data_IF_161235734784
#
_entry.id   IF_161235734784
#
_cell.length_a   1.000
_cell.length_b   1.000
_cell.length_c   1.000
_cell.angle_alpha   90.00
_cell.angle_beta   90.00
_cell.angle_gamma   90.00
#
_symmetry.space_group_name_H-M   'P 1'
#
loop_
_entity.id
_entity.type
_entity.pdbx_description
1 polymer ?
#
# COMPACT_ATOMS: atom_id res chain seq x y z
N UNK A 1 58.79 -23.65 -1.56
CA UNK A 1 58.86 -22.63 -2.79
C UNK A 1 57.24 -22.12 -2.22
N UNK A 2 57.07 -20.01 -2.47
CA UNK A 2 56.37 -19.76 -1.78
C UNK A 2 55.71 -19.18 -2.66
N UNK A 3 54.13 -18.67 -1.73
CA UNK A 3 53.31 -17.62 -2.17
C UNK A 3 52.41 -17.30 -3.45
N UNK A 4 51.86 -17.19 -3.36
CA UNK A 4 51.18 -16.25 -4.44
C UNK A 4 49.93 -15.60 -3.90
N UNK A 5 49.23 -14.49 -3.32
CA UNK A 5 48.40 -13.91 -2.60
C UNK A 5 46.43 -13.95 -3.11
N UNK A 6 46.04 -13.84 -2.05
CA UNK A 6 44.20 -13.77 -2.32
C UNK A 6 44.23 -12.43 -3.54
N UNK A 7 43.77 -12.04 -4.35
CA UNK A 7 43.11 -10.85 -4.66
C UNK A 7 41.85 -10.86 -4.32
N UNK A 8 41.62 -9.75 -3.62
CA UNK A 8 40.46 -9.34 -3.37
C UNK A 8 39.42 -8.40 -4.21
N UNK A 9 38.50 -8.79 -5.16
CA UNK A 9 37.64 -8.43 -6.05
C UNK A 9 36.93 -7.14 -5.01
N UNK A 10 37.03 -6.06 -5.25
CA UNK A 10 36.52 -4.93 -4.46
C UNK A 10 34.99 -5.08 -4.93
N UNK A 11 34.31 -5.21 -4.22
CA UNK A 11 32.57 -4.58 -4.16
C UNK A 11 32.54 -3.04 -4.51
N UNK A 12 32.16 -3.03 -5.67
CA UNK A 12 31.54 -1.75 -6.28
C UNK A 12 30.26 -1.96 -5.14
N UNK A 13 30.58 -0.59 -4.78
CA UNK A 13 29.35 0.36 -3.78
C UNK A 13 28.20 0.49 -5.03
N UNK A 14 26.85 -0.18 -4.65
CA UNK A 14 25.69 0.14 -5.07
C UNK A 14 25.29 1.26 -5.07
N UNK A 15 25.66 2.43 -5.47
CA UNK A 15 24.89 3.60 -5.48
C UNK A 15 23.02 3.57 -4.73
N UNK A 16 23.11 3.55 -3.36
CA UNK A 16 21.86 3.04 -2.49
C UNK A 16 21.63 4.90 -2.81
N UNK A 17 20.83 5.37 -3.27
CA UNK A 17 19.92 6.72 -3.60
C UNK A 17 19.36 7.07 -1.70
N UNK A 18 19.96 7.64 -1.33
CA UNK A 18 19.52 7.89 0.01
C UNK A 18 18.71 8.82 0.23
N UNK A 19 17.09 8.46 0.46
CA UNK A 19 15.93 8.77 0.24
C UNK A 19 16.47 9.41 1.37
N UNK A 20 16.35 10.81 1.54
CA UNK A 20 16.55 12.07 2.37
C UNK A 20 14.86 12.10 2.86
N UNK A 21 14.85 11.53 4.21
CA UNK A 21 13.92 12.11 4.97
C UNK A 21 14.01 13.31 5.21
N UNK A 22 12.95 14.41 4.58
CA UNK A 22 12.96 15.86 4.55
C UNK A 22 12.00 16.79 3.30
N UNK A 23 11.22 16.12 3.21
CA UNK A 23 9.86 17.64 3.13
C UNK A 23 8.84 17.60 4.14
N UNK A 24 9.15 18.44 5.01
CA UNK A 24 7.94 18.68 5.86
C UNK A 24 6.80 17.84 6.37
N UNK A 25 7.14 18.01 7.88
CA UNK A 25 6.48 17.20 8.63
C UNK A 25 5.22 17.80 8.37
N UNK A 26 3.98 17.89 7.72
CA UNK A 26 2.38 18.47 7.74
C UNK A 26 2.07 18.61 9.38
N UNK A 27 2.73 19.96 9.82
CA UNK A 27 1.72 20.29 11.09
C UNK A 27 0.18 20.32 10.96
N UNK A 28 -0.58 19.18 11.54
CA UNK A 28 -1.77 19.52 11.17
C UNK A 28 -2.58 20.49 12.07
N UNK A 29 -3.71 20.54 12.00
CA UNK A 29 -4.08 22.30 12.84
C UNK A 29 -5.26 21.37 13.80
N UNK A 30 -4.61 22.32 15.10
CA UNK A 30 -5.91 22.30 16.09
C UNK A 30 -6.95 22.16 15.97
N UNK A 31 -8.21 21.74 15.60
CA UNK A 31 -9.38 21.76 15.22
C UNK A 31 -10.26 21.38 16.69
N UNK A 32 -10.70 22.33 17.18
CA UNK A 32 -11.46 22.15 18.63
C UNK A 32 -13.36 21.71 18.27
N UNK A 33 -13.55 22.48 17.49
CA UNK A 33 -14.87 22.76 17.26
C UNK A 33 -15.33 21.62 16.06
N UNK A 34 -16.55 21.73 15.83
CA UNK A 34 -17.23 20.75 14.84
C UNK A 34 -17.38 21.81 13.16
N UNK A 35 -17.54 23.00 13.81
CA UNK A 35 -17.62 24.33 12.71
C UNK A 35 -16.06 24.55 11.96
N UNK A 36 -14.74 24.26 13.07
CA UNK A 36 -13.68 24.13 12.45
C UNK A 36 -13.64 23.15 11.61
N UNK A 37 -13.39 22.11 12.39
CA UNK A 37 -13.40 21.06 11.34
C UNK A 37 -14.57 20.54 10.24
N UNK A 38 -15.15 21.15 9.91
CA UNK A 38 -16.45 21.41 8.59
C UNK A 38 -15.81 22.43 7.72
N UNK A 39 -15.18 23.27 7.75
CA UNK A 39 -14.33 24.57 7.38
C UNK A 39 -13.13 24.27 6.68
N UNK A 40 -12.55 23.38 7.67
CA UNK A 40 -10.92 22.82 7.61
C UNK A 40 -11.04 21.64 6.24
N UNK A 41 -12.15 20.75 6.76
CA UNK A 41 -12.58 19.62 5.48
C UNK A 41 -12.86 20.66 4.01
N UNK A 42 -13.96 21.72 4.20
CA UNK A 42 -13.93 22.16 2.67
C UNK A 42 -12.92 22.71 2.10
N UNK A 43 -11.82 23.65 2.56
CA UNK A 43 -10.78 24.01 2.17
C UNK A 43 -9.75 22.90 1.31
N UNK A 44 -9.97 21.82 2.40
CA UNK A 44 -9.28 20.62 1.34
C UNK A 44 -9.94 20.42 0.41
N UNK A 45 -11.21 20.17 0.16
CA UNK A 45 -11.96 19.49 -0.89
C UNK A 45 -11.48 20.96 -1.95
N UNK A 46 -11.84 22.03 -1.32
CA UNK A 46 -10.93 22.98 -2.54
C UNK A 46 -9.53 23.00 -3.32
N UNK A 47 -8.80 22.71 -2.62
CA UNK A 47 -6.83 22.36 -2.54
C UNK A 47 -7.15 21.05 -3.19
N UNK A 48 -8.01 20.02 -2.62
CA UNK A 48 -8.16 18.86 -3.99
C UNK A 48 -8.40 18.63 -5.57
N UNK A 49 -9.56 20.02 -5.62
CA UNK A 49 -10.09 20.40 -6.90
C UNK A 49 -8.50 20.94 -8.07
N UNK A 50 -7.97 21.99 -7.17
CA UNK A 50 -7.06 22.81 -7.48
C UNK A 50 -5.51 21.83 -7.96
N UNK A 51 -5.46 20.99 -6.79
CA UNK A 51 -4.37 20.01 -7.57
C UNK A 51 -4.80 18.93 -8.43
N UNK A 52 -5.67 18.28 -8.47
CA UNK A 52 -6.16 18.02 -9.71
C UNK A 52 -6.25 18.72 -11.38
N UNK A 53 -6.11 19.69 -11.24
CA UNK A 53 -6.20 20.85 -12.04
C UNK A 53 -4.48 20.81 -12.54
N UNK A 54 -3.91 21.15 -11.34
CA UNK A 54 -2.43 21.42 -11.42
C UNK A 54 -1.67 20.01 -11.98
N UNK A 55 -2.33 18.62 -11.25
CA UNK A 55 -1.33 17.54 -12.08
C UNK A 55 -1.89 17.25 -13.36
N UNK A 56 -2.68 17.74 -13.80
CA UNK A 56 -3.21 17.54 -15.28
C UNK A 56 -2.45 18.47 -16.23
N UNK A 57 -2.38 19.46 -15.32
CA UNK A 57 -2.18 20.81 -16.19
C UNK A 57 -0.54 20.25 -16.46
N UNK A 58 0.46 19.59 -15.50
CA UNK A 58 1.72 19.31 -15.43
C UNK A 58 1.85 17.48 -15.75
N UNK A 59 0.94 17.16 -16.21
CA UNK A 59 1.38 15.92 -17.09
C UNK A 59 1.20 14.81 -15.79
N UNK A 60 1.07 14.90 -15.06
CA UNK A 60 1.41 13.99 -13.47
C UNK A 60 0.29 12.77 -14.02
N UNK A 61 -0.87 13.15 -14.23
CA UNK A 61 -2.21 12.56 -14.83
C UNK A 61 -2.87 12.68 -15.50
N UNK A 62 -4.15 11.47 -16.18
CA UNK A 62 -5.33 11.91 -17.52
C UNK A 62 -6.26 13.31 -16.75
N UNK A 63 -6.94 13.52 -17.54
CA UNK A 63 -7.82 14.03 -17.66
C UNK A 63 -9.21 12.75 -17.73
N UNK A 64 -10.12 12.55 -17.11
CA UNK A 64 -10.59 11.45 -16.51
C UNK A 64 -11.54 11.66 -17.72
N UNK A 65 -11.72 12.95 -18.17
CA UNK A 65 -12.56 13.64 -19.24
C UNK A 65 -12.46 13.35 -20.63
N UNK A 66 -11.10 13.01 -20.91
CA UNK A 66 -10.65 13.11 -21.92
C UNK A 66 -10.11 11.55 -22.62
N UNK A 67 -10.43 11.13 -23.24
CA UNK A 67 -10.20 9.67 -23.89
C UNK A 67 -9.02 9.55 -24.40
N UNK A 68 -8.46 8.39 -23.41
CA UNK A 68 -6.73 8.18 -24.42
C UNK A 68 -6.00 6.73 -24.59
N UNK A 69 -5.70 6.67 -25.62
CA UNK A 69 -5.07 5.03 -26.00
C UNK A 69 -4.94 4.76 -24.96
N UNK A 70 -4.18 3.55 -24.54
CA UNK A 70 -3.68 2.61 -23.54
C UNK A 70 -2.11 2.91 -23.61
N UNK A 71 -1.45 3.27 -24.33
CA UNK A 71 0.14 3.09 -24.93
C UNK A 71 0.14 4.66 -24.84
N UNK A 72 -0.46 5.45 -24.33
CA UNK A 72 -0.55 6.64 -24.38
C UNK A 72 -1.02 7.52 -22.74
N UNK A 73 -1.27 6.75 -22.50
CA UNK A 73 -1.80 6.70 -20.53
C UNK A 73 -0.11 7.25 -19.63
N UNK A 74 -0.51 8.09 -18.82
CA UNK A 74 0.23 8.66 -17.73
C UNK A 74 0.21 7.34 -16.88
N UNK A 75 1.45 6.65 -16.33
CA UNK A 75 1.39 6.01 -15.37
C UNK A 75 1.81 7.16 -14.13
N UNK A 76 0.66 7.01 -13.42
CA UNK A 76 0.62 7.69 -12.38
C UNK A 76 1.75 7.31 -11.17
N UNK A 77 2.58 8.68 -10.58
CA UNK A 77 3.41 8.69 -9.53
C UNK A 77 3.00 8.60 -7.75
N UNK A 78 2.86 7.75 -6.88
CA UNK A 78 2.33 7.93 -5.58
C UNK A 78 3.55 9.11 -5.14
N UNK A 79 2.40 10.31 -4.84
CA UNK A 79 3.28 11.28 -3.53
C UNK A 79 2.85 11.54 -2.22
N UNK A 80 2.01 10.16 -1.74
CA UNK A 80 1.62 10.27 -0.33
C UNK A 80 2.26 9.83 0.44
N UNK A 81 3.29 10.52 1.38
CA UNK A 81 4.61 10.08 2.34
C UNK A 81 4.02 9.44 3.51
N UNK A 82 2.28 10.01 3.94
CA UNK A 82 1.99 9.01 4.54
C UNK A 82 1.60 7.80 4.65
N UNK A 83 0.92 6.89 5.64
CA UNK A 83 0.69 5.42 5.43
C UNK A 83 -1.21 5.94 5.04
N UNK A 84 -1.62 6.89 5.29
CA UNK A 84 -3.21 7.19 4.40
C UNK A 84 -3.09 8.41 4.06
N UNK A 85 -3.37 9.17 2.74
CA UNK A 85 -3.95 10.21 2.31
C UNK A 85 -4.62 11.45 3.16
N UNK A 86 -4.30 12.44 3.20
CA UNK A 86 -4.30 13.85 4.74
C UNK A 86 -6.09 13.84 4.26
N UNK A 87 -6.47 13.91 3.24
CA UNK A 87 -7.78 14.14 2.45
C UNK A 87 -8.69 13.10 2.83
N UNK A 88 -8.03 11.81 2.78
CA UNK A 88 -9.02 10.30 3.34
C UNK A 88 -8.88 10.60 4.79
N UNK A 89 -8.03 10.77 5.70
CA UNK A 89 -7.77 10.69 7.22
C UNK A 89 -9.44 11.45 7.62
N UNK A 90 -9.36 12.86 7.04
CA UNK A 90 -10.16 13.97 7.11
C UNK A 90 -11.49 13.33 7.01
N UNK A 91 -11.78 13.24 5.82
CA UNK A 91 -12.93 12.79 4.94
C UNK A 91 -13.54 11.73 6.13
N UNK A 92 -12.73 10.63 6.08
CA UNK A 92 -13.27 9.65 7.47
C UNK A 92 -13.53 9.34 8.85
N UNK A 93 -12.77 10.74 9.30
CA UNK A 93 -13.06 11.54 10.87
C UNK A 93 -14.52 12.03 10.18
N UNK A 94 -14.60 12.82 9.48
CA UNK A 94 -16.36 13.32 9.75
C UNK A 94 -17.12 12.15 9.01
N UNK A 95 -16.85 11.22 8.16
CA UNK A 95 -17.53 10.05 8.06
C UNK A 95 -17.80 9.22 9.25
N UNK A 96 -17.11 9.19 10.33
CA UNK A 96 -17.28 8.15 11.39
C UNK A 96 -16.78 6.97 10.86
N UNK A 97 -15.62 6.86 9.92
CA UNK A 97 -15.31 5.39 9.27
C UNK A 97 -13.82 5.20 9.42
N UNK A 98 -13.88 4.82 11.00
CA UNK A 98 -12.17 4.84 11.19
C UNK A 98 -12.21 3.62 12.45
N UNK A 99 -11.12 2.90 11.85
CA UNK A 99 -11.28 2.11 13.22
C UNK A 99 -10.58 2.30 14.42
N UNK A 100 -10.62 1.32 15.54
CA UNK A 100 -9.79 1.83 16.55
C UNK A 100 -8.60 2.40 16.73
N UNK A 101 -7.84 1.04 15.80
CA UNK A 101 -6.58 1.72 15.41
C UNK A 101 -6.09 2.77 14.92
N UNK A 102 -6.81 3.39 14.44
CA UNK A 102 -6.85 4.56 14.10
C UNK A 102 -7.47 6.08 14.17
N UNK A 103 -8.00 5.58 15.92
CA UNK A 103 -7.97 6.84 16.42
C UNK A 103 -7.58 7.20 17.72
N UNK A 104 -7.40 8.63 17.92
CA UNK A 104 -6.53 8.95 19.48
C UNK A 104 -7.20 8.61 20.47
N UNK A 105 -6.92 7.88 21.23
CA UNK A 105 -7.60 6.81 22.43
C UNK A 105 -7.97 7.69 23.34
N UNK A 106 -9.68 7.46 23.61
CA UNK A 106 -10.55 8.18 24.24
C UNK A 106 -11.22 9.28 23.74
N UNK A 107 -10.98 9.25 22.54
CA UNK A 107 -11.61 10.10 21.56
C UNK A 107 -12.22 9.85 20.08
N UNK A 108 -12.78 10.62 19.60
CA UNK A 108 -13.50 9.98 17.53
C UNK A 108 -12.24 10.42 16.63
N UNK A 109 -11.47 11.06 16.74
CA UNK A 109 -10.15 11.88 16.24
C UNK A 109 -9.33 11.30 15.71
N UNK A 110 -9.17 10.97 14.68
CA UNK A 110 -8.37 10.63 13.91
C UNK A 110 -6.37 10.63 14.75
N UNK A 111 -5.76 9.28 14.54
CA UNK A 111 -4.44 9.41 14.80
C UNK A 111 -3.69 9.50 13.58
N UNK A 112 -3.02 10.67 13.11
CA UNK A 112 -2.52 10.69 11.93
C UNK A 112 -1.43 9.59 11.51
N UNK A 113 -0.46 9.53 12.65
CA UNK A 113 0.32 8.50 12.46
C UNK A 113 0.11 7.28 12.61
N UNK A 114 -1.55 6.79 12.82
CA UNK A 114 -1.73 5.13 12.60
C UNK A 114 -3.01 4.87 11.78
N UNK A 115 -3.15 6.37 11.05
CA UNK A 115 -4.22 6.41 10.14
C UNK A 115 -3.58 5.54 8.87
N UNK A 116 -4.47 3.77 8.04
CA UNK A 116 -3.57 3.53 7.18
C UNK A 116 -4.94 3.88 5.68
N UNK A 117 -4.75 3.86 4.35
CA UNK A 117 -5.53 4.30 3.45
C UNK A 117 -6.30 2.79 3.42
N UNK A 118 -7.59 2.89 3.10
CA UNK A 118 -9.04 2.01 3.36
C UNK A 118 -8.31 1.81 1.60
N UNK A 119 -9.36 0.31 1.61
CA UNK A 119 -9.50 0.23 -0.55
C UNK A 119 -10.92 0.44 -0.64
N UNK A 120 -10.63 1.46 -1.59
CA UNK A 120 -11.71 1.57 -2.08
C UNK A 120 -12.03 1.22 -3.64
N UNK A 121 -13.11 0.65 -3.79
CA UNK A 121 -13.36 -0.26 -5.19
C UNK A 121 -13.71 1.34 -6.74
N UNK A 122 -13.02 0.81 -7.52
CA UNK A 122 -13.44 2.00 -8.82
C UNK A 122 -12.76 3.08 -8.41
N UNK A 123 -11.69 3.41 -7.61
CA UNK A 123 -11.41 4.75 -7.53
C UNK A 123 -10.28 5.44 -8.35
N UNK A 124 -10.26 4.72 -9.02
CA UNK A 124 -9.07 5.15 -10.52
C UNK A 124 -9.58 6.48 -11.26
N UNK A 125 -10.36 6.93 -11.28
CA UNK A 125 -10.81 8.10 -11.97
C UNK A 125 -10.70 8.93 -11.35
N UNK A 126 -10.67 9.01 -9.54
CA UNK A 126 -10.83 9.89 -8.76
C UNK A 126 -9.19 9.99 -8.02
N UNK A 127 -8.66 9.25 -8.07
CA UNK A 127 -6.94 8.96 -7.99
C UNK A 127 -6.43 10.43 -8.01
N UNK A 128 -5.98 10.87 -7.34
CA UNK A 128 -4.98 12.25 -7.16
C UNK A 128 -3.43 11.07 -7.01
N UNK A 129 -2.39 11.64 -7.82
CA UNK A 129 -0.95 11.23 -6.94
C UNK A 129 -0.94 11.53 -5.48
N UNK A 130 -1.32 12.90 -4.69
CA UNK A 130 -0.96 12.56 -3.34
C UNK A 130 -1.95 11.55 -2.42
N UNK A 131 -2.76 10.71 -3.64
CA UNK A 131 -3.68 9.73 -2.83
C UNK A 131 -3.12 8.28 -2.97
N UNK A 132 -1.86 7.85 -3.79
CA UNK A 132 -1.16 7.40 -3.78
C UNK A 132 0.21 7.18 -2.96
N UNK A 133 0.43 5.77 -2.33
CA UNK A 133 1.55 6.02 -1.40
C UNK A 133 3.18 5.35 -2.84
N UNK A 134 4.11 5.83 -2.77
CA UNK A 134 5.31 5.54 -3.11
C UNK A 134 5.67 4.45 -2.51
N UNK A 135 6.59 3.32 -3.31
CA UNK A 135 6.93 2.01 -2.67
C UNK A 135 7.09 2.01 -1.55
N UNK A 136 8.37 2.87 -1.17
CA UNK A 136 8.96 2.76 0.40
C UNK A 136 8.16 3.09 1.43
N UNK A 137 6.89 3.54 1.39
CA UNK A 137 6.13 3.86 2.00
C UNK A 137 5.04 2.62 1.97
N UNK A 138 4.58 2.57 0.98
CA UNK A 138 3.77 1.10 0.95
C UNK A 138 4.78 -0.59 1.58
N UNK A 139 5.80 -0.69 1.38
CA UNK A 139 6.64 -1.22 2.14
C UNK A 139 6.41 -0.89 4.32
N UNK A 140 6.95 0.22 4.39
CA UNK A 140 6.89 0.72 5.40
C UNK A 140 5.01 0.86 6.15
N UNK A 141 3.99 0.91 5.62
CA UNK A 141 2.75 0.75 5.73
C UNK A 141 2.82 -1.26 6.13
N UNK A 142 3.01 -2.07 5.31
CA UNK A 142 3.21 -3.49 5.63
C UNK A 142 4.20 -3.69 7.27
N UNK A 143 5.06 -3.26 7.21
CA UNK A 143 5.98 -3.20 8.69
C UNK A 143 5.20 -2.15 9.87
N UNK A 144 4.36 -1.59 9.60
CA UNK A 144 3.64 -1.34 10.88
C UNK A 144 2.25 -2.33 10.95
N UNK A 145 2.03 -2.74 9.54
CA UNK A 145 0.28 -3.41 9.71
C UNK A 145 1.30 -5.17 10.41
N UNK A 146 2.41 -5.16 10.06
CA UNK A 146 2.44 -7.14 10.64
C UNK A 146 3.26 -7.37 11.59
N UNK A 147 3.96 -6.23 12.05
CA UNK A 147 5.13 -6.32 12.56
C UNK A 147 5.11 -5.03 14.20
N UNK A 148 3.91 -4.37 13.96
CA UNK A 148 3.95 -3.73 15.12
C UNK A 148 2.54 -3.91 15.38
N UNK A 149 1.39 -4.03 14.43
CA UNK A 149 -0.22 -4.08 15.22
C UNK A 149 0.03 -5.65 15.26
N UNK A 150 -0.42 -5.87 14.37
CA UNK A 150 -1.05 -7.46 14.22
C UNK A 150 -0.32 -8.19 15.80
N UNK A 151 1.03 -8.08 15.80
CA UNK A 151 1.95 -8.76 17.15
C UNK A 151 0.82 -8.39 18.54
N UNK A 152 0.94 -6.76 18.34
CA UNK A 152 0.27 -6.08 19.69
C UNK A 152 -1.11 -7.02 19.84
N UNK A 153 -1.93 -6.20 19.00
CA UNK A 153 -3.22 -6.32 19.03
C UNK A 153 -4.01 -8.11 18.93
N UNK A 154 -2.90 -9.00 18.17
CA UNK A 154 -3.69 -9.95 17.80
C UNK A 154 -4.31 -10.59 16.17
N UNK A 155 -4.04 -11.66 15.92
CA UNK A 155 -4.29 -11.77 14.24
C UNK A 155 -5.20 -11.61 14.12
N UNK A 156 -6.37 -11.95 15.14
CA UNK A 156 -8.07 -12.36 15.06
C UNK A 156 -8.41 -10.90 15.22
N UNK A 157 -8.16 -10.10 16.18
CA UNK A 157 -9.02 -8.45 16.17
C UNK A 157 -8.74 -7.82 14.78
N UNK A 158 -7.48 -7.65 14.75
CA UNK A 158 -6.68 -7.19 13.29
C UNK A 158 -7.72 -7.46 12.08
N UNK A 159 -7.52 -8.76 11.98
CA UNK A 159 -8.14 -9.86 10.61
C UNK A 159 -8.57 -8.54 9.38
N UNK A 160 -9.99 -7.80 9.88
CA UNK A 160 -10.87 -6.96 9.01
C UNK A 160 -9.76 -6.19 8.72
N UNK A 161 -9.37 -5.36 9.63
CA UNK A 161 -8.57 -4.18 9.11
C UNK A 161 -7.42 -4.42 8.47
N UNK A 162 -6.59 -5.24 8.93
CA UNK A 162 -4.98 -5.66 7.42
C UNK A 162 -5.60 -6.36 6.49
N UNK A 163 -6.83 -6.81 6.66
CA UNK A 163 -7.22 -7.64 4.72
C UNK A 163 -7.48 -6.81 4.14
N UNK A 164 -8.42 -5.71 4.67
CA UNK A 164 -8.37 -4.62 4.07
C UNK A 164 -6.89 -3.54 3.66
N UNK A 165 -6.35 -2.96 4.74
CA UNK A 165 -5.34 -2.32 4.46
C UNK A 165 -4.32 -2.92 3.46
N UNK A 166 -4.03 -3.79 3.43
CA UNK A 166 -3.01 -4.80 2.92
C UNK A 166 -3.21 -4.69 1.37
N UNK A 167 -5.10 -5.06 1.06
CA UNK A 167 -5.47 -4.75 -0.16
C UNK A 167 -5.17 -3.68 -0.97
N UNK A 168 -5.39 -2.23 -0.20
CA UNK A 168 -5.37 -0.90 -0.34
C UNK A 168 -3.48 -1.08 -0.58
N UNK A 169 -2.76 -1.46 -0.02
CA UNK A 169 -1.12 -1.15 -0.35
C UNK A 169 -0.88 -1.68 -1.95
N UNK A 170 -1.52 -3.08 -2.20
CA UNK A 170 -1.46 -4.13 -3.40
C UNK A 170 -2.28 -3.25 -4.45
N UNK A 171 -3.20 -2.46 -4.34
CA UNK A 171 -3.69 -1.72 -5.50
C UNK A 171 -2.67 -0.28 -5.56
N UNK A 172 -2.60 0.39 -4.45
CA UNK A 172 -1.43 1.19 -4.90
C UNK A 172 -0.21 0.93 -5.72
N UNK A 173 0.60 -0.24 -5.70
CA UNK A 173 1.46 -0.83 -6.39
C UNK A 173 0.66 -0.85 -8.07
N UNK A 174 0.32 -1.49 -8.22
CA UNK A 174 -1.25 -2.05 -9.33
C UNK A 174 -1.48 -0.67 -10.36
N UNK A 175 -1.68 0.37 -9.15
CA UNK A 175 -1.88 1.71 -10.02
C UNK A 175 -1.26 2.54 -10.40
N UNK A 176 0.75 2.40 -9.74
CA UNK A 176 1.62 2.80 -10.19
C UNK A 176 2.58 1.92 -11.64
N UNK A 177 2.09 0.99 -11.64
CA UNK A 177 2.81 -0.25 -12.59
C UNK A 177 3.56 -0.68 -11.83
N UNK A 178 3.30 -0.57 -10.65
CA UNK A 178 5.22 -0.62 -10.19
C UNK A 178 5.40 -2.54 -9.52
N UNK A 179 6.59 -3.32 -10.66
CA UNK A 179 6.66 -4.66 -10.46
C UNK A 179 7.66 -4.74 -9.54
N UNK A 180 8.69 -3.97 -9.05
CA UNK A 180 9.92 -4.26 -8.49
C UNK A 180 10.35 -4.88 -7.22
N UNK A 181 11.43 -5.15 -7.05
CA UNK A 181 12.03 -5.58 -5.83
C UNK A 181 10.86 -5.58 -4.20
N UNK A 182 10.36 -4.08 -4.03
CA UNK A 182 9.61 -3.82 -2.96
C UNK A 182 7.83 -4.44 -3.10
N UNK A 183 7.49 -4.63 -4.64
CA UNK A 183 6.31 -4.67 -4.92
C UNK A 183 6.29 -6.33 -4.53
N UNK A 184 7.44 -6.92 -5.03
CA UNK A 184 7.41 -8.15 -4.76
C UNK A 184 7.57 -8.89 -3.50
N UNK A 185 8.64 -8.03 -2.30
CA UNK A 185 7.81 -8.36 -0.85
C UNK A 185 6.82 -8.05 -0.14
N UNK A 186 6.42 -7.10 -0.78
CA UNK A 186 5.12 -6.54 -0.41
C UNK A 186 3.56 -7.53 -0.23
N UNK A 187 3.86 -8.01 -1.69
CA UNK A 187 2.61 -9.21 -2.19
C UNK A 187 3.42 -10.51 -1.78
N UNK A 188 4.33 -10.82 -1.14
CA UNK A 188 4.85 -12.03 -0.93
C UNK A 188 3.91 -12.14 0.68
N UNK A 189 4.07 -11.47 1.18
CA UNK A 189 3.71 -10.91 2.77
C UNK A 189 2.70 -10.78 3.11
N UNK A 190 1.40 -10.56 1.48
CA UNK A 190 0.26 -10.11 1.73
C UNK A 190 0.09 -11.67 1.94
N UNK A 191 0.73 -12.76 0.93
CA UNK A 191 -0.01 -13.94 0.61
C UNK A 191 -0.01 -14.82 1.31
N UNK A 192 1.82 -14.81 2.33
CA UNK A 192 1.52 -15.63 3.95
C UNK A 192 0.43 -14.94 4.95
N UNK A 193 0.09 -13.35 4.69
CA UNK A 193 -1.04 -13.40 5.55
C UNK A 193 -2.27 -14.43 5.23
N UNK A 194 -3.07 -13.91 3.58
CA UNK A 194 -3.66 -14.89 3.69
C UNK A 194 -3.64 -16.13 3.93
N UNK A 195 -2.43 -16.78 3.90
CA UNK A 195 -2.54 -18.43 4.05
C UNK A 195 -2.64 -18.65 5.78
N UNK A 196 -2.22 -17.83 6.20
CA UNK A 196 -2.31 -17.48 8.04
C UNK A 196 -4.29 -17.13 8.29
N UNK A 197 -4.45 -16.32 7.28
CA UNK A 197 -6.39 -15.94 7.55
C UNK A 197 -7.00 -17.40 7.26
N UNK A 198 -6.66 -18.25 6.39
CA UNK A 198 -7.06 -19.64 6.05
C UNK A 198 -7.38 -20.27 7.08
N UNK A 199 -5.94 -20.36 8.04
CA UNK A 199 -6.48 -21.35 9.12
C UNK A 199 -6.94 -20.86 10.04
N UNK A 200 -6.46 -19.41 10.85
CA UNK A 200 -7.17 -18.75 11.80
C UNK A 200 -8.48 -18.22 11.95
N UNK A 201 -8.91 -17.89 10.75
CA UNK A 201 -10.00 -17.20 10.79
C UNK A 201 -11.64 -18.06 10.15
N UNK A 202 -11.11 -19.57 9.71
CA UNK A 202 -11.43 -20.48 9.00
C UNK A 202 -13.07 -20.76 10.27
N UNK A 203 -13.17 -21.10 11.30
CA UNK A 203 -14.14 -21.18 12.27
C UNK A 203 -14.89 -19.76 12.36
N UNK A 204 -14.62 -18.81 12.46
CA UNK A 204 -15.06 -17.71 12.71
C UNK A 204 -16.59 -17.25 12.04
N UNK A 205 -17.48 -16.60 12.28
CA UNK A 205 -18.80 -16.57 12.04
C UNK A 205 -18.42 -15.05 11.16
N UNK A 206 -18.71 -15.18 9.75
CA UNK A 206 -19.33 -14.11 9.00
C UNK A 206 -17.74 -14.28 7.93
N UNK A 207 -16.80 -15.14 8.25
CA UNK A 207 -15.41 -15.28 7.61
C UNK A 207 -15.55 -16.10 6.05
N UNK A 208 -15.70 -15.86 5.18
CA UNK A 208 -16.15 -15.90 3.67
C UNK A 208 -14.40 -16.74 3.21
N UNK A 209 -14.93 -18.20 3.33
CA UNK A 209 -13.13 -19.48 2.83
C UNK A 209 -13.35 -18.57 1.44
N UNK A 210 -14.19 -18.86 0.29
CA UNK A 210 -14.37 -18.36 -1.44
C UNK A 210 -13.30 -17.07 -0.77
N UNK A 211 -14.20 -15.74 -0.91
CA UNK A 211 -13.38 -14.43 -0.67
C UNK A 211 -12.26 -14.52 -0.44
N UNK A 212 -11.34 -15.04 0.65
CA UNK A 212 -9.94 -15.15 1.12
C UNK A 212 -9.29 -15.93 0.06
N UNK A 213 -9.68 -17.03 -0.11
CA UNK A 213 -9.19 -17.65 -1.17
C UNK A 213 -8.94 -17.07 -2.68
N UNK A 214 -9.80 -16.21 -2.74
CA UNK A 214 -9.92 -15.29 -4.21
C UNK A 214 -9.17 -13.70 -3.84
N UNK A 215 -8.86 -13.95 -2.53
CA UNK A 215 -7.67 -12.54 -2.74
C UNK A 215 -6.38 -13.06 -2.56
N UNK A 216 -6.02 -14.55 -1.87
CA UNK A 216 -4.46 -15.53 -2.34
C UNK A 216 -4.37 -15.46 -3.62
N UNK A 217 -5.42 -16.42 -4.68
CA UNK A 217 -5.27 -15.97 -5.70
C UNK A 217 -4.75 -15.20 -6.73
N UNK A 218 -5.18 -14.12 -6.45
CA UNK A 218 -4.74 -12.83 -6.92
C UNK A 218 -4.02 -12.21 -6.57
N UNK A 219 -3.08 -12.43 -5.52
CA UNK A 219 -2.13 -11.93 -4.81
C UNK A 219 -0.93 -13.01 -5.62
N UNK A 220 -1.19 -13.79 -5.47
CA UNK A 220 -0.53 -14.99 -6.31
C UNK A 220 0.15 -14.87 -7.58
N UNK A 221 -1.42 -14.03 -8.40
CA UNK A 221 -1.01 -14.29 -9.54
C UNK A 221 -0.21 -12.98 -10.26
N UNK A 222 -0.24 -12.15 -9.12
CA UNK A 222 0.51 -10.89 -9.30
C UNK A 222 1.73 -10.71 -9.03
N UNK A 223 2.39 -11.96 -8.06
CA UNK A 223 3.23 -12.50 -7.56
C UNK A 223 4.27 -13.14 -9.31
N UNK A 224 3.57 -13.90 -9.54
CA UNK A 224 3.97 -14.77 -11.08
C UNK A 224 4.36 -13.68 -11.79
N UNK A 225 3.12 -13.17 -12.62
CA UNK A 225 3.50 -11.87 -13.67
C UNK A 225 4.85 -11.06 -13.01
N UNK A 226 5.09 -10.83 -11.56
CA UNK A 226 5.88 -9.77 -11.15
C UNK A 226 7.61 -10.50 -11.27
N UNK A 227 7.56 -12.20 -10.85
CA UNK A 227 8.79 -12.94 -11.31
C UNK A 227 8.75 -12.91 -12.48
N UNK A 228 8.42 -12.89 -13.79
CA UNK A 228 8.14 -13.41 -15.37
C UNK A 228 8.51 -11.75 -15.52
N UNK A 229 8.03 -10.59 -15.07
CA UNK A 229 8.77 -9.58 -15.68
C UNK A 229 10.05 -9.38 -14.92
N UNK A 230 10.72 -9.98 -13.94
CA UNK A 230 11.73 -9.61 -13.00
C UNK A 230 12.61 -10.73 -13.30
N UNK A 231 12.73 -11.45 -14.05
CA UNK A 231 13.60 -12.46 -14.89
C UNK A 231 14.88 -12.13 -14.90
N UNK A 232 15.87 -12.00 -14.54
CA UNK A 232 17.68 -11.65 -14.96
C UNK A 232 17.60 -10.26 -14.29
N UNK A 233 16.95 -9.50 -13.70
CA UNK A 233 17.24 -8.26 -13.08
C UNK A 233 17.06 -8.62 -11.32
N UNK A 234 16.28 -8.47 -11.13
CA UNK A 234 15.95 -9.07 -9.73
C UNK A 234 15.26 -10.66 -9.58
N UNK A 235 16.10 -11.48 -8.73
CA UNK A 235 15.36 -13.00 -8.29
C UNK A 235 15.12 -12.98 -7.01
N UNK A 236 13.92 -12.92 -6.68
CA UNK A 236 13.51 -13.45 -5.16
C UNK A 236 13.81 -14.47 -4.24
N UNK A 237 13.98 -14.23 -3.33
CA UNK A 237 14.88 -15.89 -2.71
C UNK A 237 13.51 -16.62 -2.06
N UNK A 238 12.39 -15.82 -2.37
CA UNK A 238 11.15 -16.54 -1.59
C UNK A 238 10.19 -17.03 -2.86
N UNK A 239 10.83 -16.70 -4.53
CA UNK A 239 10.22 -17.28 -5.60
C UNK A 239 9.08 -18.41 -5.53
N UNK A 240 10.37 -19.51 -5.18
CA UNK A 240 10.00 -21.41 -5.32
C UNK A 240 9.09 -21.32 -3.83
N UNK A 241 8.99 -20.51 -2.46
CA UNK A 241 7.71 -20.64 -1.79
C UNK A 241 6.43 -20.16 -2.44
N UNK A 242 6.44 -18.98 -3.09
CA UNK A 242 5.29 -18.40 -3.68
C UNK A 242 4.72 -19.50 -5.20
N UNK A 243 5.53 -19.97 -5.93
CA UNK A 243 5.32 -21.02 -6.75
C UNK A 243 4.62 -21.99 -5.80
N UNK A 244 5.21 -22.77 -5.15
CA UNK A 244 4.60 -24.01 -4.54
C UNK A 244 3.02 -23.26 -3.92
N UNK A 245 3.31 -22.33 -3.35
CA UNK A 245 1.29 -21.54 -2.99
C UNK A 245 0.55 -21.61 -4.17
N UNK A 246 1.33 -21.06 -5.53
CA UNK A 246 0.15 -20.95 -6.52
C UNK A 246 -0.08 -22.00 -6.92
N UNK A 247 0.44 -23.00 -6.85
CA UNK A 247 -0.13 -24.39 -7.48
C UNK A 247 -0.74 -25.51 -6.33
N UNK A 248 -0.54 -24.77 -5.34
CA UNK A 248 -1.53 -25.64 -4.00
C UNK A 248 -3.00 -24.86 -3.96
N UNK A 249 -2.98 -23.82 -4.69
CA UNK A 249 -4.46 -23.40 -4.81
C UNK A 249 -4.74 -23.71 -6.10
N UNK A 250 -4.24 -23.95 -6.58
CA UNK A 250 -4.83 -24.44 -8.12
C UNK A 250 -4.85 -25.88 -7.94
N UNK A 251 -4.88 -27.04 -6.99
CA UNK A 251 -4.45 -28.86 -6.99
C UNK A 251 -5.67 -29.43 -7.77
N UNK A 252 -6.76 -28.55 -8.17
CA UNK A 252 -8.11 -29.23 -8.66
C UNK A 252 -8.26 -28.78 -9.79
N UNK A 253 -7.75 -27.25 -10.19
CA UNK A 253 -7.70 -27.20 -11.52
C UNK A 253 -6.68 -27.80 -12.41
#
# INVERSE_FOLDING_TARGET
MPLVPHEDEEDTEGDGEEYTEGEGEIEEPELETAEERERFYQELVKARELERKKAIAEGKMDDPLVPKRLDEAITMVGTCMDMCPRFERYRRERENNLFEWEVIPGTRRVDHKRAVKMYERAAGDKTLPSDLRPPPVLKRTLDYLFHDLLPREGFSPTFNFIRDRSRSVRNDFTMQHETGSLAIECHERCARFHILALHFERGRAGFSLALEEQQLMNTLQSLKEFYEGQHGHYESPNELEMRIHHQLIHIRD
#
